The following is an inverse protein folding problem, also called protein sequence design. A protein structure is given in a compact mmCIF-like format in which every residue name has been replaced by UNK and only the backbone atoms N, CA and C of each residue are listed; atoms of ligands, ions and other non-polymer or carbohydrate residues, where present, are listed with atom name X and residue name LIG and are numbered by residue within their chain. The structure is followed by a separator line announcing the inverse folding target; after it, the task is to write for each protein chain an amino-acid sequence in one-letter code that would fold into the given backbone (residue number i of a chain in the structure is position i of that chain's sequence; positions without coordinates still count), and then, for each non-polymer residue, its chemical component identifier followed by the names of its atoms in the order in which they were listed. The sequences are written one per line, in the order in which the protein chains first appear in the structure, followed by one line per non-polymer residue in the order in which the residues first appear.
data_IF_108305947720
#
_entry.id   IF_108305947720
#
_cell.length_a   1.000
_cell.length_b   1.000
_cell.length_c   1.000
_cell.angle_alpha   90.00
_cell.angle_beta   90.00
_cell.angle_gamma   90.00
#
_symmetry.space_group_name_H-M   'P 1'
#
loop_
_entity.id
_entity.type
_entity.pdbx_description
1 polymer ?
#
# COMPACT_ATOMS: atom_id res chain seq x y z
N UNK A 1 -30.67 -22.00 -8.10
CA UNK A 1 -29.99 -20.93 -7.07
C UNK A 1 -31.33 -20.30 -6.15
N UNK A 2 -30.49 -19.91 -5.08
CA UNK A 2 -31.46 -19.56 -3.71
C UNK A 2 -31.77 -18.11 -4.53
N UNK A 3 -33.18 -17.92 -4.30
CA UNK A 3 -34.05 -16.36 -4.86
C UNK A 3 -32.89 -15.24 -3.98
N UNK A 4 -32.68 -15.83 -2.49
CA UNK A 4 -31.91 -14.86 -2.13
C UNK A 4 -30.49 -14.74 -2.47
N UNK A 5 -29.88 -15.36 -3.21
CA UNK A 5 -28.56 -15.00 -3.38
C UNK A 5 -28.92 -14.54 -4.75
N UNK A 6 -29.93 -14.36 -5.99
CA UNK A 6 -30.22 -13.75 -6.78
C UNK A 6 -30.41 -12.27 -6.91
N UNK A 7 -31.24 -12.01 -5.67
CA UNK A 7 -31.55 -10.73 -4.97
C UNK A 7 -30.44 -10.02 -4.53
N UNK A 8 -29.13 -10.63 -3.80
CA UNK A 8 -27.75 -9.72 -3.33
C UNK A 8 -27.01 -9.54 -4.84
N UNK A 9 -26.89 -10.59 -5.63
CA UNK A 9 -26.37 -10.07 -7.04
C UNK A 9 -26.86 -8.99 -8.02
N UNK A 10 -27.98 -9.02 -7.96
CA UNK A 10 -28.79 -7.80 -8.71
C UNK A 10 -28.46 -6.56 -7.67
N UNK A 11 -28.36 -6.05 -6.09
CA UNK A 11 -27.86 -5.32 -5.59
C UNK A 11 -26.62 -5.14 -5.53
N UNK A 12 -26.13 -5.79 -5.67
CA UNK A 12 -24.48 -5.76 -5.99
C UNK A 12 -23.70 -4.94 -7.16
N UNK A 13 -24.29 -5.89 -8.27
CA UNK A 13 -23.90 -5.38 -9.68
C UNK A 13 -23.30 -4.01 -10.06
N UNK A 14 -24.27 -2.90 -9.60
CA UNK A 14 -23.91 -1.49 -9.96
C UNK A 14 -22.74 -1.48 -9.73
N UNK A 15 -22.44 -1.88 -8.25
CA UNK A 15 -21.32 -1.52 -7.36
C UNK A 15 -19.88 -2.49 -7.77
N UNK A 16 -19.86 -3.61 -8.80
CA UNK A 16 -18.78 -4.29 -8.84
C UNK A 16 -17.71 -3.53 -9.75
N UNK A 17 -18.12 -2.90 -10.68
CA UNK A 17 -17.31 -1.93 -11.26
C UNK A 17 -16.32 -0.65 -10.86
N UNK A 18 -17.40 -0.80 -9.63
CA UNK A 18 -16.65 0.65 -8.57
C UNK A 18 -15.70 0.13 -7.21
N UNK A 19 -15.73 -1.19 -7.23
CA UNK A 19 -14.85 -1.88 -5.94
C UNK A 19 -13.51 -2.32 -6.29
N UNK A 20 -12.71 -2.04 -7.55
CA UNK A 20 -11.50 -2.12 -7.83
C UNK A 20 -11.06 -0.53 -7.33
N UNK A 21 -11.95 0.64 -7.22
CA UNK A 21 -11.56 1.52 -7.06
C UNK A 21 -11.76 2.52 -5.58
N UNK A 22 -12.66 1.10 -4.91
CA UNK A 22 -12.69 1.32 -3.60
C UNK A 22 -11.70 1.27 -2.75
N UNK A 23 -10.81 0.00 -3.29
CA UNK A 23 -9.64 -0.95 -3.14
C UNK A 23 -8.17 -0.22 -3.41
N UNK A 24 -8.51 0.85 -4.45
CA UNK A 24 -7.18 1.44 -4.80
C UNK A 24 -7.47 2.84 -4.42
N UNK A 25 -8.14 3.47 -4.05
CA UNK A 25 -8.42 4.88 -3.01
C UNK A 25 -8.08 4.34 -1.77
N UNK A 26 -8.50 3.56 -0.87
CA UNK A 26 -8.12 3.51 0.57
C UNK A 26 -7.01 2.87 0.59
N UNK A 27 -6.19 2.47 -0.40
CA UNK A 27 -4.65 1.85 -0.64
C UNK A 27 -4.01 3.14 -0.91
N UNK A 28 -4.13 3.75 -1.64
CA UNK A 28 -3.41 4.86 -2.03
C UNK A 28 -3.23 6.15 -0.97
N UNK A 29 -4.46 6.38 -0.57
CA UNK A 29 -4.64 7.48 0.31
C UNK A 29 -3.98 7.14 1.88
N UNK A 30 -3.88 5.44 2.27
CA UNK A 30 -3.37 5.35 3.21
C UNK A 30 -1.98 5.49 3.23
N UNK A 31 -1.20 4.91 2.03
CA UNK A 31 0.07 5.31 1.82
C UNK A 31 0.62 6.96 1.51
N UNK A 32 -0.04 7.83 1.21
CA UNK A 32 -0.04 9.13 0.98
C UNK A 32 -0.32 9.93 2.49
N UNK A 33 -0.86 9.59 3.35
CA UNK A 33 -1.04 9.57 4.87
C UNK A 33 0.02 8.99 5.45
N UNK A 34 0.19 7.63 5.24
CA UNK A 34 1.86 7.28 6.13
C UNK A 34 2.73 8.36 5.72
N UNK A 35 3.31 8.66 4.72
CA UNK A 35 4.21 9.75 3.89
C UNK A 35 4.22 10.89 4.50
N UNK A 36 2.64 11.50 4.68
CA UNK A 36 2.81 12.66 5.16
C UNK A 36 3.52 12.72 6.48
N UNK A 37 3.27 11.69 7.09
CA UNK A 37 3.40 11.93 8.72
C UNK A 37 4.92 11.70 8.48
N UNK A 38 5.97 11.75 7.81
CA UNK A 38 7.52 11.51 7.73
C UNK A 38 8.04 12.67 7.11
N UNK A 39 7.02 13.81 6.88
CA UNK A 39 7.49 14.87 6.23
C UNK A 39 7.49 16.37 7.57
N UNK A 40 9.02 16.73 7.78
CA UNK A 40 9.71 17.29 6.52
C UNK A 40 10.74 16.33 6.48
N UNK A 41 11.98 15.82 5.66
CA UNK A 41 12.60 15.15 4.74
C UNK A 41 13.98 16.02 5.74
N UNK A 42 14.69 14.87 6.49
CA UNK A 42 14.27 13.64 6.46
C UNK A 42 14.15 13.51 8.07
N UNK A 43 13.01 12.37 7.79
CA UNK A 43 12.27 11.85 9.06
C UNK A 43 12.62 12.11 9.92
N UNK A 44 12.83 12.81 11.41
CA UNK A 44 13.37 12.27 12.54
C UNK A 44 13.38 11.05 12.99
N UNK A 45 11.48 10.98 13.15
CA UNK A 45 11.76 9.44 13.91
C UNK A 45 12.17 8.33 13.22
N UNK A 46 11.63 8.49 11.82
CA UNK A 46 12.35 6.98 11.14
C UNK A 46 14.16 7.25 10.65
N UNK A 47 14.57 8.29 10.89
CA UNK A 47 15.95 8.59 11.07
C UNK A 47 16.54 7.84 12.23
N UNK A 48 16.48 8.40 13.29
CA UNK A 48 16.92 7.75 14.40
C UNK A 48 16.49 6.41 14.79
N UNK A 49 15.34 5.64 14.41
CA UNK A 49 15.13 4.36 14.41
C UNK A 49 16.08 3.39 13.12
N UNK A 50 16.47 4.12 12.33
CA UNK A 50 17.22 3.54 11.61
C UNK A 50 18.90 3.36 11.87
N UNK A 51 18.87 4.31 12.70
CA UNK A 51 20.10 4.86 13.06
C UNK A 51 21.00 3.57 14.25
N UNK A 52 19.51 3.43 15.17
CA UNK A 52 19.54 2.34 16.00
C UNK A 52 19.69 0.91 15.35
N UNK A 53 18.97 0.73 14.20
CA UNK A 53 19.03 -0.53 13.70
C UNK A 53 20.37 -0.87 12.64
N UNK A 54 21.36 0.46 12.56
CA UNK A 54 22.32 0.07 12.47
C UNK A 54 22.34 0.33 10.79
N UNK A 55 21.30 0.70 10.00
CA UNK A 55 21.11 1.31 9.12
C UNK A 55 22.13 2.40 8.19
N UNK A 56 22.71 2.01 6.86
CA UNK A 56 23.99 3.05 6.18
C UNK A 56 22.97 3.65 5.82
N UNK A 57 23.43 5.36 5.77
CA UNK A 57 22.56 5.98 5.58
C UNK A 57 21.29 6.43 5.71
N UNK A 58 20.99 6.46 7.18
CA UNK A 58 19.73 6.59 7.48
C UNK A 58 18.74 7.32 7.16
N UNK A 59 19.44 8.98 6.75
CA UNK A 59 18.60 9.95 6.50
C UNK A 59 18.05 9.78 5.35
N UNK A 60 19.18 9.46 4.57
CA UNK A 60 18.47 8.75 3.09
C UNK A 60 18.29 7.75 2.75
N UNK A 61 17.85 6.97 3.46
CA UNK A 61 17.45 5.78 3.53
C UNK A 61 15.92 6.10 3.50
N UNK A 62 15.52 6.70 5.21
CA UNK A 62 14.28 6.92 5.74
C UNK A 62 14.07 8.00 4.65
N UNK A 63 14.32 8.90 3.80
CA UNK A 63 14.20 9.80 3.33
C UNK A 63 13.08 9.28 1.77
N UNK A 64 14.03 8.18 1.25
CA UNK A 64 13.49 7.56 0.26
C UNK A 64 12.26 6.21 0.59
N UNK A 65 12.20 6.04 1.97
CA UNK A 65 10.78 5.19 2.25
C UNK A 65 9.47 6.33 2.06
N UNK A 66 10.15 7.62 2.84
CA UNK A 66 8.85 8.28 2.84
C UNK A 66 8.41 8.98 1.49
N UNK A 67 9.34 9.25 0.19
CA UNK A 67 8.83 9.50 -0.65
C UNK A 67 8.34 8.46 -1.93
N UNK A 68 8.80 7.02 -2.04
CA UNK A 68 8.29 5.56 -2.04
C UNK A 68 6.81 5.50 -1.50
N UNK A 69 6.57 5.95 -0.55
CA UNK A 69 5.27 5.82 0.39
C UNK A 69 4.42 6.81 -0.85
N UNK A 70 4.94 7.90 -0.70
CA UNK A 70 4.44 9.02 -1.55
C UNK A 70 3.68 8.33 -2.80
N UNK A 71 4.73 8.22 -3.84
CA UNK A 71 4.70 8.34 -4.95
C UNK A 71 4.41 6.95 -5.27
N UNK A 72 4.21 5.79 -4.59
CA UNK A 72 3.32 4.82 -4.74
C UNK A 72 2.11 4.99 -4.47
N UNK A 73 1.80 5.99 -2.74
CA UNK A 73 -0.13 6.07 -2.99
C UNK A 73 -0.07 7.00 -4.07
N UNK A 74 0.49 8.38 -4.68
CA UNK A 74 -0.03 9.33 -5.68
C UNK A 74 -0.51 8.09 -7.45
N UNK A 75 0.87 7.14 -7.43
CA UNK A 75 0.98 6.32 -8.69
C UNK A 75 -0.15 5.13 -8.85
N UNK A 76 -0.60 4.45 -7.52
CA UNK A 76 -1.66 3.67 -7.80
C UNK A 76 -3.10 4.42 -8.08
N UNK A 77 -3.12 5.42 -7.63
CA UNK A 77 -4.45 6.54 -7.74
C UNK A 77 -4.34 6.88 -9.41
N UNK A 78 -3.41 7.60 -10.14
CA UNK A 78 -2.83 7.85 -11.19
C UNK A 78 -3.00 6.95 -11.94
N UNK A 79 -2.51 6.11 -12.03
CA UNK A 79 -2.31 4.72 -12.68
C UNK A 79 -3.89 3.96 -12.91
N UNK A 80 -4.75 3.83 -12.58
CA UNK A 80 -6.02 3.80 -12.36
C UNK A 80 -6.96 4.62 -13.34
N UNK A 81 -6.40 6.21 -13.32
CA UNK A 81 -7.27 6.57 -14.44
C UNK A 81 -6.43 6.26 -15.71
N UNK A 82 -4.88 6.05 -15.97
CA UNK A 82 -4.42 5.72 -17.53
C UNK A 82 -5.30 3.96 -17.90
N UNK A 83 -6.06 4.34 -19.29
CA UNK A 83 -6.54 3.32 -19.82
C UNK A 83 -5.85 2.52 -20.56
N UNK A 84 -4.64 2.79 -20.60
CA UNK A 84 -3.04 2.14 -21.64
C UNK A 84 -2.64 1.08 -20.80
N UNK A 85 -1.80 0.76 -21.18
CA UNK A 85 -0.57 -0.70 -21.04
C UNK A 85 0.27 0.08 -19.89
N UNK A 86 0.30 1.63 -20.25
CA UNK A 86 1.32 2.24 -19.04
C UNK A 86 1.17 2.55 -17.98
N UNK A 87 -0.76 2.81 -17.71
CA UNK A 87 -1.20 2.58 -16.49
C UNK A 87 -1.39 1.61 -15.82
N UNK A 88 -1.42 0.38 -16.71
CA UNK A 88 -1.34 -0.97 -15.84
C UNK A 88 0.56 -1.13 -15.34
N UNK A 89 1.34 -0.13 -16.11
CA UNK A 89 2.50 -0.78 -15.68
C UNK A 89 2.61 -0.15 -14.05
N UNK A 90 2.46 1.57 -14.34
CA UNK A 90 2.16 2.21 -13.53
C UNK A 90 1.60 1.50 -11.67
N UNK A 91 0.34 1.02 -12.08
CA UNK A 91 0.00 0.56 -11.11
C UNK A 91 0.30 -0.84 -10.66
N UNK A 92 1.06 -1.46 -11.40
CA UNK A 92 1.77 -2.54 -10.88
C UNK A 92 3.29 -2.07 -10.36
N UNK A 93 4.01 -1.65 -10.74
CA UNK A 93 4.69 -0.80 -10.11
C UNK A 93 4.98 -0.23 -8.68
N UNK A 94 3.33 0.68 -8.80
CA UNK A 94 3.17 1.19 -7.57
C UNK A 94 2.77 0.03 -6.30
N UNK A 95 1.87 -0.81 -6.86
CA UNK A 95 1.87 -1.84 -5.93
C UNK A 95 2.75 -2.75 -5.45
N UNK A 96 4.15 -2.66 -6.47
CA UNK A 96 5.05 -3.80 -5.92
C UNK A 96 6.05 -2.84 -4.89
N UNK A 97 5.99 -1.45 -5.32
CA UNK A 97 6.93 -0.78 -4.35
C UNK A 97 6.04 -0.87 -2.83
N UNK A 98 4.77 -0.56 -2.54
CA UNK A 98 4.67 -0.78 -1.30
C UNK A 98 4.83 -2.10 -0.91
N UNK A 99 4.80 -3.30 -1.52
CA UNK A 99 4.79 -4.66 -0.95
C UNK A 99 6.46 -4.56 -0.63
N UNK A 100 7.01 -3.56 -1.48
CA UNK A 100 8.84 -4.08 -0.82
C UNK A 100 8.86 -2.89 0.87
N UNK A 101 8.29 -1.72 0.65
CA UNK A 101 8.27 -0.87 1.57
C UNK A 101 7.62 -1.94 3.10
N UNK A 102 6.66 -2.09 2.99
CA UNK A 102 5.75 -2.83 3.74
C UNK A 102 6.99 -4.19 4.37
N UNK A 103 7.43 -4.95 3.50
CA UNK A 103 8.33 -6.15 3.95
C UNK A 103 9.69 -5.20 4.96
N UNK A 104 10.02 -3.83 4.81
CA UNK A 104 10.89 -3.20 5.44
C UNK A 104 10.68 -3.18 6.86
N UNK A 105 8.57 -2.14 6.68
CA UNK A 105 8.86 -2.04 8.26
C UNK A 105 8.09 -3.77 8.77
N UNK A 106 7.18 -4.49 8.29
CA UNK A 106 7.44 -5.66 9.41
C UNK A 106 8.79 -6.54 9.69
N UNK A 107 9.98 -6.25 9.12
CA UNK A 107 11.46 -6.44 8.86
C UNK A 107 12.10 -6.06 9.97
N UNK A 108 11.72 -4.84 10.36
CA UNK A 108 12.82 -3.15 11.85
C UNK A 108 11.30 -2.96 12.27
N UNK A 109 10.37 -2.71 12.17
CA UNK A 109 9.60 -2.14 13.28
C UNK A 109 8.67 -2.94 13.53
N UNK A 110 8.11 -3.84 13.09
CA UNK A 110 6.91 -4.53 13.78
C UNK A 110 7.55 -6.23 13.73
N UNK A 111 8.55 -6.60 13.90
CA UNK A 111 9.06 -7.92 14.31
C UNK A 111 8.35 -8.45 15.35
N UNK A 112 8.05 -8.24 16.05
CA UNK A 112 7.44 -8.90 17.33
C UNK A 112 5.68 -9.05 17.10
N UNK A 113 5.57 -8.53 16.36
CA UNK A 113 3.94 -8.85 15.97
C UNK A 113 3.91 -9.81 14.93
N UNK A 114 4.94 -10.57 14.71
CA UNK A 114 4.72 -12.53 14.04
C UNK A 114 4.38 -13.22 15.26
N UNK A 115 4.95 -12.34 16.49
CA UNK A 115 4.72 -13.79 17.63
C UNK A 115 3.83 -13.46 17.97
N UNK A 116 3.15 -12.10 17.92
CA UNK A 116 1.36 -12.21 19.10
C UNK A 116 0.91 -11.85 18.52
N UNK A 117 0.82 -12.65 16.68
CA UNK A 117 -0.55 -12.30 16.00
C UNK A 117 -1.07 -11.27 15.48
N UNK A 118 -0.33 -9.88 16.67
CA UNK A 118 -0.54 -8.35 15.83
C UNK A 118 -1.05 -7.98 14.49
N UNK A 119 -0.41 -8.65 13.78
CA UNK A 119 0.02 -8.67 12.72
C UNK A 119 -1.25 -8.67 11.79
N UNK A 120 -2.14 -9.71 12.15
CA UNK A 120 -3.51 -10.15 11.57
C UNK A 120 -4.69 -9.00 11.47
N UNK A 121 -4.41 -8.54 12.81
CA UNK A 121 -5.14 -7.10 13.67
C UNK A 121 -5.18 -5.98 13.25
N UNK A 122 -4.01 -5.39 12.24
CA UNK A 122 -3.37 -4.13 12.04
C UNK A 122 -3.68 -3.90 10.55
N UNK A 123 -3.79 -2.82 10.30
CA UNK A 123 -3.51 -2.23 8.86
C UNK A 123 -2.81 -2.48 8.40
N UNK A 124 -1.40 -2.75 8.39
CA UNK A 124 -0.20 -2.90 7.86
C UNK A 124 -0.26 -4.29 6.87
N UNK A 125 -0.78 -5.36 7.32
CA UNK A 125 -1.32 -6.49 6.88
C UNK A 125 -2.06 -6.46 5.50
N UNK A 126 -3.09 -5.50 5.78
CA UNK A 126 -4.41 -5.08 4.55
C UNK A 126 -3.35 -4.35 3.51
N UNK A 127 -2.54 -3.74 4.14
CA UNK A 127 -1.70 -2.58 3.15
C UNK A 127 -0.83 -3.52 2.05
N UNK A 128 0.17 -4.37 3.14
CA UNK A 128 0.52 -5.25 2.15
C UNK A 128 -0.35 -6.41 1.38
N UNK A 129 -1.06 -6.72 1.66
CA UNK A 129 -2.18 -7.58 0.78
C UNK A 129 -3.02 -6.98 -0.72
N UNK A 130 -3.42 -5.45 0.00
CA UNK A 130 -3.64 -4.58 -1.10
C UNK A 130 -2.61 -4.06 -1.97
N UNK A 131 -1.48 -3.93 -1.70
CA UNK A 131 -0.17 -3.53 -2.95
C UNK A 131 0.19 -4.89 -3.37
N UNK A 132 0.28 -6.11 -3.31
CA UNK A 132 0.01 -7.30 -4.18
C UNK A 132 -0.96 -7.49 -4.61
N UNK A 133 -2.00 -7.60 -4.15
CA UNK A 133 -2.98 -7.30 -5.62
C UNK A 133 -3.25 -6.68 -6.62
N UNK A 134 -3.13 -5.68 -5.95
CA UNK A 134 -2.82 -4.46 -7.46
C UNK A 134 -1.08 -4.83 -8.27
N UNK A 135 -0.30 -5.74 -7.64
CA UNK A 135 1.49 -5.78 -8.21
C UNK A 135 0.87 -6.65 -9.14
N UNK A 136 -0.08 -7.71 -8.64
CA UNK A 136 -0.82 -9.31 -9.46
C UNK A 136 -1.49 -9.01 -10.38
N UNK A 137 -2.43 -8.18 -10.17
CA UNK A 137 -3.54 -7.51 -11.14
C UNK A 137 -3.71 -6.41 -12.38
N UNK A 138 -2.96 -5.31 -11.57
CA UNK A 138 -3.11 -4.59 -12.42
C UNK A 138 -4.22 -3.55 -12.64
N UNK A 139 -4.40 -3.00 -13.71
CA UNK A 139 -5.73 -2.54 -13.96
C UNK A 139 -6.95 -3.42 -14.63
N UNK A 140 -6.34 -4.56 -14.60
CA UNK A 140 -7.52 -5.53 -15.00
C UNK A 140 -8.49 -5.83 -13.97
#
# INVERSE_FOLDING_TARGET
MNKFSNFLDRVSSPFISISNWLLRLSLGMAFILHSYGKFPLPPERLTSGFEFWSIPFPEVISSLVALGELISGIGIIVGGFISSSLGNVITRLSGGAMVVIMIGAFSLVHRDWFVSGKIFTTEQFFLFVLGLFFMIKGNK
#
